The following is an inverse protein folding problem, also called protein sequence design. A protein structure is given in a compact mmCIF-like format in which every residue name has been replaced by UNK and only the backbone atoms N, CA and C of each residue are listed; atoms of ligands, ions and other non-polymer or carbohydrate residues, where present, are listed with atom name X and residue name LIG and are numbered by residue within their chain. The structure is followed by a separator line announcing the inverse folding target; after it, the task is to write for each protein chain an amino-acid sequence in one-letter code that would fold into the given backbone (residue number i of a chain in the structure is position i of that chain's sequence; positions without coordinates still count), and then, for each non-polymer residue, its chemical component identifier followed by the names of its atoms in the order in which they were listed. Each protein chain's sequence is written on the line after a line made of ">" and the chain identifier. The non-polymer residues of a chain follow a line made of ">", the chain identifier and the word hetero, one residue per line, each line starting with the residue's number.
data_IF_343159725128
#
_entry.id   IF_343159725128
#
_cell.length_a   1.000
_cell.length_b   1.000
_cell.length_c   1.000
_cell.angle_alpha   90.00
_cell.angle_beta   90.00
_cell.angle_gamma   90.00
#
_symmetry.space_group_name_H-M   'P 1'
#
loop_
_entity.id
_entity.type
_entity.pdbx_description
1 polymer ?
#
# COMPACT_ATOMS: atom_id res chain seq x y z
N UNK A 1 -32.87 14.33 16.38
CA UNK A 1 -32.38 13.29 16.39
C UNK A 1 -30.96 13.40 16.52
N UNK A 2 -30.13 13.28 17.73
CA UNK A 2 -28.36 13.21 17.70
C UNK A 2 -27.89 12.50 16.77
N UNK A 3 -27.54 13.09 15.92
CA UNK A 3 -26.46 12.32 14.97
C UNK A 3 -24.99 11.47 15.88
N UNK A 4 -24.58 10.67 15.79
CA UNK A 4 -23.25 10.02 16.29
C UNK A 4 -23.19 9.43 16.81
N UNK A 5 -23.44 8.03 17.13
CA UNK A 5 -22.43 7.19 18.06
C UNK A 5 -21.76 6.30 17.47
N UNK A 6 -21.10 6.53 16.37
CA UNK A 6 -20.20 5.98 16.13
C UNK A 6 -18.72 6.41 16.28
N UNK A 7 -17.96 5.29 16.96
CA UNK A 7 -16.71 5.10 17.26
C UNK A 7 -15.72 4.86 15.82
N UNK A 8 -14.78 6.40 16.19
CA UNK A 8 -14.07 5.95 14.69
C UNK A 8 -12.95 4.99 15.82
N UNK A 9 -12.42 3.68 15.10
CA UNK A 9 -11.41 2.82 15.85
C UNK A 9 -10.43 3.07 14.97
N UNK A 10 -8.85 2.85 14.94
CA UNK A 10 -7.79 2.51 13.93
C UNK A 10 -8.05 1.05 14.11
N UNK A 11 -7.65 0.77 12.62
CA UNK A 11 -7.92 -1.08 12.24
C UNK A 11 -6.41 -1.38 12.49
N UNK A 12 -6.44 -1.97 13.61
CA UNK A 12 -5.47 -2.31 14.53
C UNK A 12 -4.68 -3.56 13.63
N UNK A 13 -5.52 -4.73 12.49
CA UNK A 13 -4.54 -5.42 11.69
C UNK A 13 -3.82 -4.45 10.45
N UNK A 14 -4.24 -3.09 10.11
CA UNK A 14 -3.04 -2.34 9.79
C UNK A 14 -2.27 -1.25 10.24
N UNK A 15 -2.49 -0.60 11.27
CA UNK A 15 -2.45 -0.36 12.10
C UNK A 15 -2.47 1.32 11.52
N UNK A 16 -4.08 1.45 10.98
CA UNK A 16 -3.99 2.71 10.31
C UNK A 16 -3.65 2.64 8.99
N UNK A 17 -2.92 2.15 8.09
CA UNK A 17 -2.80 1.88 6.89
C UNK A 17 -3.23 1.98 6.27
N UNK A 18 -4.42 1.47 6.02
CA UNK A 18 -5.39 0.45 5.08
C UNK A 18 -4.58 -0.63 4.23
N UNK A 19 -3.29 -0.96 4.24
CA UNK A 19 -2.97 -2.27 3.77
C UNK A 19 -1.79 -2.20 4.82
N UNK A 20 -1.22 -3.93 4.59
CA UNK A 20 -0.42 -4.97 4.64
C UNK A 20 0.45 -5.28 3.90
N UNK A 21 1.88 -5.33 4.50
CA UNK A 21 2.92 -5.49 3.70
C UNK A 21 2.91 -7.19 3.74
N UNK A 22 2.62 -7.93 2.69
CA UNK A 22 2.25 -9.45 2.74
C UNK A 22 3.33 -10.10 2.51
N UNK A 23 4.45 -9.57 1.62
CA UNK A 23 5.57 -9.98 1.27
C UNK A 23 6.84 -9.12 0.32
N UNK A 24 7.92 -9.09 0.59
CA UNK A 24 9.23 -8.54 0.25
C UNK A 24 9.93 -8.72 -0.97
N UNK A 25 9.62 -8.62 -2.52
CA UNK A 25 10.44 -9.56 -3.20
C UNK A 25 11.40 -8.80 -3.93
N UNK A 26 11.94 -9.42 -4.36
CA UNK A 26 13.57 -8.94 -5.13
C UNK A 26 12.54 -8.43 -6.36
N UNK A 27 13.22 -7.32 -6.69
CA UNK A 27 12.67 -6.54 -7.68
C UNK A 27 13.45 -7.45 -8.89
N UNK A 28 12.30 -7.89 -9.94
CA UNK A 28 12.90 -8.88 -10.98
C UNK A 28 13.29 -8.27 -12.25
N UNK A 29 13.03 -7.14 -12.35
CA UNK A 29 14.21 -6.21 -13.42
C UNK A 29 15.26 -6.01 -12.49
N UNK A 30 16.34 -6.34 -11.36
CA UNK A 30 17.68 -5.86 -11.12
C UNK A 30 17.92 -7.10 -10.08
N UNK A 31 17.43 -8.42 -9.79
CA UNK A 31 17.19 -9.19 -9.02
C UNK A 31 18.03 -9.38 -7.43
N UNK A 32 17.04 -7.90 -6.74
CA UNK A 32 17.71 -7.06 -5.54
C UNK A 32 18.96 -6.64 -5.55
N UNK A 33 19.84 -5.92 -6.73
CA UNK A 33 20.64 -5.35 -6.51
C UNK A 33 20.69 -4.20 -6.57
N UNK A 34 19.29 -3.41 -6.99
CA UNK A 34 19.26 -2.13 -6.85
C UNK A 34 19.43 -1.19 -7.83
N UNK A 35 20.62 -1.72 -8.93
CA UNK A 35 21.24 -1.45 -9.92
C UNK A 35 20.97 -1.32 -11.61
N UNK A 36 21.34 -1.10 -12.24
CA UNK A 36 21.04 -0.60 -13.34
C UNK A 36 22.31 -1.46 -14.04
N UNK A 37 22.42 -2.91 -13.92
CA UNK A 37 24.05 -3.24 -14.70
C UNK A 37 23.63 -3.28 -15.96
N UNK A 38 22.47 -3.57 -16.79
CA UNK A 38 22.71 -4.29 -17.94
C UNK A 38 20.51 -4.21 -18.32
N UNK A 39 20.34 -3.04 -18.74
CA UNK A 39 18.77 -2.96 -18.95
C UNK A 39 19.19 -1.92 -20.34
N UNK A 40 18.13 -2.52 -21.57
CA UNK A 40 18.33 -2.05 -22.81
C UNK A 40 17.62 -0.65 -22.45
N UNK A 41 18.69 0.32 -22.57
CA UNK A 41 18.17 1.70 -22.59
C UNK A 41 17.50 1.85 -23.37
N UNK A 42 17.87 1.66 -24.63
CA UNK A 42 16.80 1.86 -26.19
C UNK A 42 15.15 1.40 -25.75
N UNK A 43 14.86 0.93 -24.51
CA UNK A 43 13.56 0.35 -24.46
C UNK A 43 12.74 1.22 -23.25
N UNK A 44 13.52 1.93 -22.69
CA UNK A 44 13.21 2.85 -21.62
C UNK A 44 12.68 3.86 -21.78
N UNK A 45 11.90 4.55 -20.87
CA UNK A 45 11.01 6.04 -21.08
C UNK A 45 12.01 6.61 -20.81
N UNK A 46 12.05 8.05 -20.93
CA UNK A 46 12.68 9.42 -20.26
C UNK A 46 13.04 9.07 -18.91
N UNK A 47 11.83 8.59 -18.40
CA UNK A 47 12.11 8.98 -16.87
C UNK A 47 12.88 7.32 -16.25
N UNK A 48 13.01 6.59 -16.91
CA UNK A 48 13.30 5.15 -16.62
C UNK A 48 15.14 5.29 -17.23
N UNK A 49 14.82 5.96 -18.23
CA UNK A 49 17.08 6.58 -18.77
C UNK A 49 17.37 7.14 -17.73
N UNK A 50 16.64 7.72 -16.87
CA UNK A 50 17.45 9.01 -15.84
C UNK A 50 18.03 8.15 -14.85
N UNK A 51 16.80 7.44 -14.26
CA UNK A 51 17.21 6.52 -13.24
C UNK A 51 18.42 5.57 -13.46
N UNK A 52 18.00 5.22 -14.51
CA UNK A 52 19.29 4.18 -15.10
C UNK A 52 20.83 4.75 -15.49
N UNK A 53 21.06 6.08 -16.18
CA UNK A 53 21.92 6.71 -16.07
C UNK A 53 23.06 6.80 -14.92
N UNK A 54 21.79 7.14 -13.45
CA UNK A 54 21.91 7.50 -11.96
C UNK A 54 22.23 6.31 -11.39
N UNK A 55 22.35 5.13 -12.39
CA UNK A 55 22.92 3.55 -11.87
C UNK A 55 21.80 2.92 -11.40
N UNK A 56 20.55 3.52 -10.80
CA UNK A 56 19.96 3.26 -10.14
C UNK A 56 18.72 2.31 -10.54
N UNK A 57 17.89 0.87 -10.62
CA UNK A 57 16.97 0.55 -10.90
C UNK A 57 15.90 1.22 -11.55
N UNK A 58 15.28 1.38 -12.46
CA UNK A 58 14.09 2.18 -12.32
C UNK A 58 12.28 1.49 -12.45
N UNK A 59 12.39 -0.11 -12.21
CA UNK A 59 11.80 -1.01 -11.79
C UNK A 59 11.46 -0.71 -10.31
N UNK A 60 12.48 -0.33 -9.81
CA UNK A 60 12.39 -0.71 -7.69
C UNK A 60 12.99 0.89 -7.49
N UNK A 61 13.11 2.14 -8.33
CA UNK A 61 13.56 3.24 -7.89
C UNK A 61 14.73 3.04 -6.86
N UNK A 62 15.76 1.78 -7.83
CA UNK A 62 17.82 2.02 -7.00
C UNK A 62 17.06 1.23 -5.40
N UNK A 63 15.42 1.30 -5.32
CA UNK A 63 15.78 -0.07 -3.50
C UNK A 63 15.99 -1.30 -3.92
N UNK A 64 16.17 -1.76 -4.95
CA UNK A 64 16.21 -3.34 -5.24
C UNK A 64 15.28 -4.22 -4.88
N UNK A 65 14.07 -4.34 -4.25
CA UNK A 65 13.29 -4.72 -3.85
C UNK A 65 12.06 -4.06 -4.03
N UNK A 66 10.72 -4.80 -4.10
CA UNK A 66 9.15 -4.61 -4.69
C UNK A 66 8.32 -4.79 -3.23
N UNK A 67 8.06 -4.17 -2.19
CA UNK A 67 7.29 -4.66 -1.08
C UNK A 67 5.72 -4.59 -1.74
N UNK A 68 5.45 -5.92 -1.65
CA UNK A 68 4.45 -6.16 -1.97
C UNK A 68 3.25 -5.70 -1.01
N UNK A 69 2.15 -5.37 -1.33
CA UNK A 69 1.36 -4.15 -0.09
C UNK A 69 -0.42 -4.83 -0.81
N UNK A 70 -1.03 -5.29 0.16
CA UNK A 70 -2.27 -6.12 -0.26
C UNK A 70 -3.39 -4.88 0.73
N UNK A 71 -4.23 -4.80 -0.26
CA UNK A 71 -5.32 -3.78 0.53
C UNK A 71 -5.53 -4.90 1.77
N UNK A 72 -5.78 -4.17 3.26
CA UNK A 72 -6.17 -4.42 4.60
C UNK A 72 -7.86 -4.99 4.62
N UNK A 73 -7.98 -6.01 4.04
CA UNK A 73 -9.65 -6.78 3.69
C UNK A 73 -10.25 -6.13 5.39
N UNK A 74 -9.62 -6.43 6.40
CA UNK A 74 -10.74 -6.07 7.92
C UNK A 74 -11.21 -4.47 7.34
N UNK A 75 -10.23 -3.38 7.35
CA UNK A 75 -11.27 -2.21 6.68
C UNK A 75 -10.79 -1.83 5.64
N UNK A 76 -10.94 -2.89 4.64
CA UNK A 76 -11.13 -2.64 3.06
C UNK A 76 -10.33 -1.19 2.25
N UNK A 77 -8.81 -1.28 2.93
CA UNK A 77 -8.29 -0.11 2.45
C UNK A 77 -8.33 1.15 3.28
N UNK A 78 -9.50 1.33 4.07
CA UNK A 78 -9.57 2.91 4.49
C UNK A 78 -8.32 3.17 5.69
N UNK A 79 -8.04 1.65 6.75
CA UNK A 79 -6.95 2.10 7.46
C UNK A 79 -7.70 1.74 8.80
N UNK A 80 -9.34 2.62 8.74
CA UNK A 80 -10.04 2.87 10.33
C UNK A 80 -11.21 2.02 9.92
N UNK A 81 -11.89 1.60 11.04
CA UNK A 81 -12.65 0.69 11.16
C UNK A 81 -13.89 1.89 12.27
N UNK A 82 -15.07 1.78 12.01
CA UNK A 82 -16.30 2.55 12.48
C UNK A 82 -17.13 1.06 13.76
N UNK A 83 -16.70 1.89 14.50
CA UNK A 83 -17.74 0.84 15.15
C UNK A 83 -19.45 1.60 15.96
N UNK A 84 -20.29 0.80 15.85
CA UNK A 84 -21.61 1.67 15.81
C UNK A 84 -21.83 1.24 17.42
N UNK A 85 -21.81 2.43 18.46
CA UNK A 85 -22.28 1.87 19.70
C UNK A 85 -23.56 1.71 20.24
N UNK A 86 -24.36 1.69 19.46
CA UNK A 86 -25.46 1.11 20.00
C UNK A 86 -25.74 -0.51 18.91
N UNK A 87 -25.00 -0.81 18.16
CA UNK A 87 -25.21 -2.57 18.21
C UNK A 87 -24.31 -2.94 18.33
N UNK A 88 -23.03 -2.79 18.66
CA UNK A 88 -21.89 -2.88 18.40
C UNK A 88 -21.21 -3.17 16.90
N UNK A 89 -21.57 -3.57 16.14
CA UNK A 89 -21.22 -3.61 14.76
C UNK A 89 -20.11 -2.85 14.03
N UNK A 90 -18.70 -3.69 13.55
CA UNK A 90 -17.44 -3.12 13.13
C UNK A 90 -17.67 -2.89 11.84
N UNK A 91 -17.62 -1.82 11.02
CA UNK A 91 -17.85 -1.99 9.55
C UNK A 91 -16.18 -0.97 8.97
N UNK A 92 -15.45 -1.35 8.30
CA UNK A 92 -14.51 -1.21 7.70
C UNK A 92 -15.14 -0.14 6.28
N UNK A 93 -14.76 0.86 6.43
CA UNK A 93 -15.34 1.28 4.80
C UNK A 93 -15.76 2.96 5.06
N UNK A 94 -16.44 3.67 3.87
CA UNK A 94 -17.12 4.82 4.04
C UNK A 94 -18.69 4.45 4.08
N UNK A 95 -19.15 3.20 4.20
CA UNK A 95 -20.61 3.08 3.50
C UNK A 95 -21.16 2.46 4.91
N UNK A 96 -21.53 2.79 6.03
CA UNK A 96 -22.24 1.82 6.89
C UNK A 96 -22.72 3.03 7.81
N UNK A 97 -24.04 2.80 7.85
CA UNK A 97 -24.85 4.13 8.60
C UNK A 97 -25.11 2.98 9.64
N UNK A 98 -25.19 3.20 10.62
CA UNK A 98 -25.57 2.65 11.72
C UNK A 98 -27.46 3.32 11.79
N UNK A 99 -28.52 2.25 11.19
CA UNK A 99 -29.24 2.84 11.63
C UNK A 99 -30.69 2.23 12.09
#
# INVERSE_FOLDING_TARGET
>A
MPPQSIGMAVCETCGGKGFVLVEEKKCPSCKGTGKAKSINLSELSEQQLNLALGGSCPACNGTGVTRVTEKCRECNGYGEIKECKVCGSHFGGDGDRCQ
#
